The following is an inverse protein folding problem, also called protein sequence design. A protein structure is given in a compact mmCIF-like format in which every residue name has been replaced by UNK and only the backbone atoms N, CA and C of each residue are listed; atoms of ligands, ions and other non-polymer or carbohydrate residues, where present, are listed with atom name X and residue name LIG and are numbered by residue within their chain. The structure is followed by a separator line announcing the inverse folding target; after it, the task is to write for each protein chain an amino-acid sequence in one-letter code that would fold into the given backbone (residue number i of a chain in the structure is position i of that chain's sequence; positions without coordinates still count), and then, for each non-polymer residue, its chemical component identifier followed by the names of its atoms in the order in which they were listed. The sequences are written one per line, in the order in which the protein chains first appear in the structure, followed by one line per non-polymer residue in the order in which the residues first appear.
data_IF_478874673852
#
_entry.id   IF_478874673852
#
_cell.length_a   1.000
_cell.length_b   1.000
_cell.length_c   1.000
_cell.angle_alpha   90.00
_cell.angle_beta   90.00
_cell.angle_gamma   90.00
#
_symmetry.space_group_name_H-M   'P 1'
#
loop_
_entity.id
_entity.type
_entity.pdbx_description
1 polymer ?
#
# COMPACT_ATOMS: atom_id res chain seq x y z
N UNK A 1 -2.17 19.83 -6.66
CA UNK A 1 -1.15 19.13 -5.78
C UNK A 1 -0.37 20.25 -4.98
N UNK A 2 0.17 19.50 -3.97
CA UNK A 2 0.92 20.37 -3.03
C UNK A 2 1.51 20.74 -3.15
N UNK A 3 2.38 22.22 -3.24
CA UNK A 3 3.58 22.60 -3.25
C UNK A 3 4.80 22.28 -2.49
N UNK A 4 6.17 22.54 -3.10
CA UNK A 4 7.09 21.93 -2.25
C UNK A 4 7.22 22.65 -0.77
N UNK A 5 6.71 24.13 -0.66
CA UNK A 5 6.51 24.56 0.30
C UNK A 5 6.07 23.74 1.42
N UNK A 6 5.03 23.08 1.83
CA UNK A 6 4.84 22.23 2.90
C UNK A 6 5.55 21.09 3.43
N UNK A 7 6.87 20.96 2.85
CA UNK A 7 8.18 20.56 3.38
C UNK A 7 9.31 21.74 4.14
N UNK A 8 9.29 22.28 3.30
CA UNK A 8 9.87 23.74 3.92
C UNK A 8 9.39 24.16 5.28
N UNK A 9 8.44 24.23 5.80
CA UNK A 9 7.74 24.37 6.86
C UNK A 9 6.86 23.23 7.49
N UNK A 10 7.10 22.48 8.32
CA UNK A 10 6.50 21.11 8.83
C UNK A 10 5.76 22.25 10.11
N UNK A 11 4.53 21.40 9.41
CA UNK A 11 3.80 22.42 10.64
C UNK A 11 4.32 21.97 12.31
N UNK A 12 4.19 23.55 13.05
CA UNK A 12 4.79 22.99 14.44
C UNK A 12 3.79 22.22 15.01
N UNK A 13 4.42 21.48 16.03
CA UNK A 13 3.91 20.53 16.66
C UNK A 13 2.98 20.89 17.90
N UNK A 14 1.46 21.03 18.04
CA UNK A 14 0.44 22.08 18.07
C UNK A 14 -0.44 20.63 19.11
N UNK A 15 -0.71 20.50 20.45
CA UNK A 15 -1.60 19.45 21.04
C UNK A 15 -2.88 19.77 20.08
N UNK A 16 -3.16 21.05 19.51
CA UNK A 16 -4.96 21.94 18.95
C UNK A 16 -4.82 20.78 17.60
N UNK A 17 -3.74 20.52 16.89
CA UNK A 17 -4.16 19.49 15.97
C UNK A 17 -4.25 18.72 15.26
N UNK A 18 -4.74 18.03 16.89
CA UNK A 18 -4.80 16.57 17.11
C UNK A 18 -3.36 15.79 17.13
N UNK A 19 -3.27 14.44 17.52
CA UNK A 19 -2.37 13.69 17.98
C UNK A 19 -1.44 13.45 16.90
N UNK A 20 -0.64 12.48 17.31
CA UNK A 20 0.19 12.01 16.18
C UNK A 20 2.02 12.59 16.44
N UNK A 21 2.73 11.83 15.14
CA UNK A 21 3.81 11.99 15.57
C UNK A 21 5.04 11.71 14.05
N UNK A 22 5.88 12.58 14.00
CA UNK A 22 6.55 12.56 12.35
C UNK A 22 7.22 11.32 12.46
N UNK A 23 6.89 10.30 11.14
CA UNK A 23 7.03 9.24 10.96
C UNK A 23 8.00 8.85 9.40
N UNK A 24 8.77 8.03 9.44
CA UNK A 24 9.33 8.12 8.25
C UNK A 24 8.31 7.20 7.62
N UNK A 25 8.16 7.08 6.06
CA UNK A 25 6.77 6.64 4.98
C UNK A 25 7.44 6.72 3.67
N UNK A 26 7.96 5.68 2.95
CA UNK A 26 8.00 5.90 1.99
C UNK A 26 8.89 6.72 1.10
N UNK A 27 10.14 7.00 2.57
CA UNK A 27 11.44 7.73 2.35
C UNK A 27 10.96 8.99 2.72
N UNK A 28 10.03 9.44 3.63
CA UNK A 28 9.25 11.03 3.53
C UNK A 28 9.11 11.14 5.28
N UNK A 29 9.58 12.13 5.26
CA UNK A 29 9.08 12.81 6.96
C UNK A 29 7.82 13.01 7.04
N UNK A 30 7.00 12.68 7.32
CA UNK A 30 5.30 12.88 7.23
C UNK A 30 4.94 12.69 8.70
N UNK A 31 3.88 13.54 8.73
CA UNK A 31 3.13 13.54 10.35
C UNK A 31 1.65 12.61 9.49
N UNK A 32 2.07 11.48 10.24
CA UNK A 32 1.41 10.12 9.70
C UNK A 32 0.54 9.30 10.99
N UNK A 33 -0.32 9.07 11.20
CA UNK A 33 -0.84 8.20 11.92
C UNK A 33 -1.35 6.79 11.54
N UNK A 34 -1.38 6.72 9.95
CA UNK A 34 -2.25 5.73 9.11
C UNK A 34 -1.70 4.07 10.13
N UNK A 35 -0.01 3.99 10.46
CA UNK A 35 0.32 2.85 10.92
C UNK A 35 -0.14 2.71 12.31
N UNK A 36 -0.33 3.50 13.39
CA UNK A 36 -0.49 3.80 14.62
C UNK A 36 -2.33 3.20 14.33
N UNK A 37 -3.03 4.10 13.97
CA UNK A 37 -4.46 3.94 14.01
C UNK A 37 -5.03 2.63 13.27
N UNK A 38 -4.34 2.25 12.12
CA UNK A 38 -4.13 0.84 11.63
C UNK A 38 -3.86 -0.22 12.42
N UNK A 39 -2.80 -0.28 13.40
CA UNK A 39 -2.69 -1.40 14.64
C UNK A 39 -3.71 -0.97 15.58
N UNK A 40 -4.26 0.17 15.80
CA UNK A 40 -5.60 0.00 17.26
C UNK A 40 -6.69 -0.70 16.75
N UNK A 41 -6.73 -0.98 15.18
CA UNK A 41 -7.88 -1.19 14.37
C UNK A 41 -7.72 -2.74 14.44
N UNK A 42 -6.66 -2.80 14.19
CA UNK A 42 -6.17 -4.48 14.14
C UNK A 42 -5.95 -5.31 15.79
N UNK A 43 -5.51 -4.53 16.90
CA UNK A 43 -5.81 -5.20 18.44
C UNK A 43 -7.54 -5.42 18.42
N UNK A 44 -8.30 -4.37 18.17
CA UNK A 44 -9.40 -4.15 18.15
C UNK A 44 -10.60 -5.44 17.85
N UNK A 45 -9.95 -5.34 16.08
CA UNK A 45 -10.41 -6.56 15.72
C UNK A 45 -10.12 -7.96 16.23
N UNK A 46 -9.24 -8.05 16.13
CA UNK A 46 -8.63 -9.25 17.61
C UNK A 46 -9.13 -9.80 18.74
N UNK A 47 -9.25 -8.77 19.46
CA UNK A 47 -10.26 -8.62 20.79
C UNK A 47 -11.80 -9.04 20.75
N UNK A 48 -12.27 -8.64 19.20
CA UNK A 48 -13.39 -9.29 18.96
C UNK A 48 -13.47 -10.52 18.61
N UNK A 49 -12.59 -11.19 18.43
CA UNK A 49 -12.18 -12.72 17.91
C UNK A 49 -11.94 -13.02 16.64
N UNK A 50 -11.49 -11.98 15.79
CA UNK A 50 -11.45 -12.14 14.50
C UNK A 50 -9.54 -12.55 14.45
N UNK A 51 -9.64 -13.43 13.94
CA UNK A 51 -8.42 -14.27 13.60
C UNK A 51 -7.41 -13.89 12.67
N UNK A 52 -8.00 -13.84 11.63
CA UNK A 52 -7.42 -13.44 10.05
C UNK A 52 -8.01 -12.13 9.64
N UNK A 53 -6.83 -10.77 9.67
CA UNK A 53 -6.67 -9.89 8.91
C UNK A 53 -6.22 -9.61 7.73
N UNK A 54 -6.52 -9.32 6.55
CA UNK A 54 -5.74 -8.80 5.22
C UNK A 54 -5.73 -6.93 5.31
N UNK A 55 -4.95 -6.55 4.82
CA UNK A 55 -4.89 -5.24 4.39
C UNK A 55 -4.77 -4.93 3.04
N UNK A 56 -5.56 -3.94 2.55
CA UNK A 56 -5.56 -3.60 1.10
C UNK A 56 -5.14 -2.37 1.48
N UNK A 57 -4.13 -1.44 0.64
CA UNK A 57 -3.71 -0.11 0.95
C UNK A 57 -4.10 0.50 -0.78
N UNK A 58 -4.36 1.81 -0.98
CA UNK A 58 -4.63 2.45 -2.35
C UNK A 58 -3.56 4.21 -1.89
N UNK A 59 -3.31 4.01 -2.93
CA UNK A 59 -2.45 5.18 -3.21
C UNK A 59 -1.13 5.49 -1.53
N UNK A 60 -1.65 6.33 -1.02
CA UNK A 60 -0.90 6.52 0.34
C UNK A 60 -1.18 5.33 1.60
N UNK A 61 -2.54 5.03 1.10
CA UNK A 61 -2.71 3.34 1.83
C UNK A 61 -1.70 2.57 1.76
N UNK A 62 -0.99 2.53 0.19
CA UNK A 62 -0.02 1.38 -0.21
C UNK A 62 0.95 1.18 0.62
N UNK A 63 1.53 2.83 1.22
CA UNK A 63 2.64 2.41 1.72
C UNK A 63 2.35 2.56 3.37
N UNK A 64 1.16 2.48 4.18
CA UNK A 64 0.88 1.93 5.46
C UNK A 64 0.86 0.91 5.21
N UNK A 65 0.00 -0.28 3.95
CA UNK A 65 -0.02 -1.29 4.19
C UNK A 65 1.31 -1.95 3.62
N UNK A 66 2.07 -1.61 3.44
CA UNK A 66 3.97 -2.19 3.16
C UNK A 66 4.72 -2.24 4.90
N UNK A 67 4.60 -1.24 5.09
CA UNK A 67 4.70 -0.74 6.92
C UNK A 67 4.11 -1.70 7.54
N UNK A 68 2.69 -2.10 7.68
CA UNK A 68 1.90 -3.01 8.09
C UNK A 68 2.97 -4.63 7.71
N UNK A 69 2.77 -4.72 6.46
CA UNK A 69 3.26 -5.96 6.02
C UNK A 69 4.80 -6.22 6.73
N UNK A 70 5.79 -5.35 7.43
CA UNK A 70 6.22 -5.41 7.63
C UNK A 70 6.72 -6.16 9.49
N UNK A 71 5.46 -6.21 9.60
CA UNK A 71 4.97 -7.12 11.23
C UNK A 71 4.08 -8.31 10.58
N UNK A 72 3.82 -9.32 11.59
CA UNK A 72 3.46 -10.53 11.72
C UNK A 72 1.81 -10.15 12.24
N UNK A 73 1.02 -8.77 12.12
CA UNK A 73 -0.03 -8.75 12.64
C UNK A 73 -1.15 -8.69 11.95
N UNK A 74 -0.90 -8.78 10.41
CA UNK A 74 -1.52 -9.60 9.73
C UNK A 74 -1.45 -10.64 8.61
N UNK A 75 -2.50 -11.31 7.84
CA UNK A 75 -2.27 -12.31 7.33
C UNK A 75 -1.38 -12.29 5.83
N UNK A 76 -1.98 -10.81 5.21
CA UNK A 76 -1.81 -10.85 4.09
C UNK A 76 -1.49 -8.76 3.65
N UNK A 77 -1.16 -8.65 2.81
CA UNK A 77 -1.40 -7.44 2.28
C UNK A 77 -1.14 -7.29 0.38
N UNK A 78 -2.30 -6.48 0.11
CA UNK A 78 -2.45 -5.75 -1.18
C UNK A 78 -2.15 -4.59 -1.24
N UNK A 79 -1.32 -4.06 -2.27
CA UNK A 79 -1.07 -2.69 -2.74
C UNK A 79 -1.60 -2.30 -4.00
N UNK A 80 -2.32 -1.16 -4.26
CA UNK A 80 -2.58 -0.80 -5.46
C UNK A 80 -2.38 0.36 -5.65
N UNK A 81 -1.91 0.70 -7.09
CA UNK A 81 -1.22 2.27 -7.72
C UNK A 81 -0.82 2.60 -6.38
N UNK A 82 0.68 1.97 -5.63
CA UNK A 82 1.50 2.51 -4.69
C UNK A 82 1.90 4.01 -4.76
N UNK A 83 1.32 4.57 -3.55
CA UNK A 83 2.48 5.90 -3.13
C UNK A 83 3.96 5.45 -2.94
N UNK A 84 4.51 6.37 -2.76
CA UNK A 84 6.16 6.12 -2.34
C UNK A 84 6.35 5.53 -1.67
N UNK A 85 7.48 3.99 -1.98
CA UNK A 85 7.67 3.13 -1.30
C UNK A 85 9.02 2.91 -1.77
N UNK A 86 10.33 2.83 -0.56
CA UNK A 86 11.72 2.10 -0.47
C UNK A 86 11.68 1.01 -0.62
N UNK A 87 12.83 1.08 -1.34
CA UNK A 87 13.41 -0.76 -1.45
C UNK A 87 13.62 -1.30 0.22
N UNK A 88 14.29 -0.74 1.01
CA UNK A 88 14.51 -0.76 1.92
C UNK A 88 13.11 -1.23 3.02
N UNK A 89 11.82 -0.69 2.58
CA UNK A 89 10.57 -1.09 3.01
C UNK A 89 10.26 -2.48 2.78
N UNK A 90 10.05 -2.49 1.54
CA UNK A 90 10.03 -4.12 0.68
C UNK A 90 10.94 -5.33 1.25
N UNK A 91 12.49 -4.63 1.35
CA UNK A 91 13.06 -5.52 2.18
C UNK A 91 12.05 -6.18 3.80
N UNK A 92 12.11 -4.93 4.25
CA UNK A 92 11.04 -5.03 5.35
C UNK A 92 10.04 -6.59 5.59
N UNK A 93 9.42 -7.03 4.54
CA UNK A 93 7.92 -7.60 4.71
C UNK A 93 7.94 -8.58 4.67
N UNK A 94 7.26 -9.22 5.65
CA UNK A 94 7.03 -10.29 6.20
C UNK A 94 6.00 -11.19 6.14
N UNK A 95 5.02 -10.98 5.53
CA UNK A 95 3.39 -11.43 5.09
C UNK A 95 3.75 -11.57 3.51
N UNK A 96 2.14 -12.26 3.18
CA UNK A 96 2.33 -12.27 1.48
C UNK A 96 1.51 -11.21 1.16
N UNK A 97 2.55 -10.66 -0.04
CA UNK A 97 1.70 -9.35 -0.85
C UNK A 97 1.76 -9.37 -1.82
N UNK A 98 0.93 -9.12 -2.84
CA UNK A 98 0.80 -8.07 -3.94
C UNK A 98 0.82 -7.04 -4.21
N UNK A 99 1.71 -6.11 -5.12
CA UNK A 99 1.59 -5.01 -5.68
C UNK A 99 0.98 -5.05 -6.79
N UNK A 100 -0.18 -3.88 -7.11
CA UNK A 100 -0.93 -3.57 -8.20
C UNK A 100 -0.55 -2.48 -8.63
N UNK A 101 0.58 -2.29 -9.69
CA UNK A 101 0.51 -1.09 -10.20
C UNK A 101 0.50 -0.30 -11.82
N UNK A 102 0.54 0.93 -11.93
CA UNK A 102 -0.20 1.57 -13.18
C UNK A 102 1.26 1.35 -14.25
N UNK A 103 1.27 1.45 -15.69
CA UNK A 103 2.00 1.43 -16.86
C UNK A 103 2.36 3.29 -16.57
N UNK A 104 1.36 4.15 -16.96
CA UNK A 104 1.29 5.57 -16.71
C UNK A 104 1.17 5.97 -15.18
N UNK A 105 2.55 5.89 -14.72
CA UNK A 105 2.46 5.87 -13.16
C UNK A 105 3.84 6.58 -12.66
N UNK A 106 3.89 7.91 -12.72
CA UNK A 106 5.40 8.89 -12.25
C UNK A 106 5.59 8.95 -10.70
N UNK A 107 4.51 8.36 -9.48
CA UNK A 107 4.61 7.86 -8.08
C UNK A 107 5.22 6.56 -8.00
N UNK A 108 4.76 5.74 -8.65
CA UNK A 108 5.77 4.03 -8.53
C UNK A 108 5.78 3.62 -9.87
N UNK A 109 6.94 4.37 -10.44
CA UNK A 109 7.15 3.46 -12.27
C UNK A 109 7.44 1.98 -12.68
N UNK A 110 7.06 1.74 -13.55
CA UNK A 110 7.24 0.40 -13.79
C UNK A 110 8.36 0.05 -13.58
N UNK A 111 9.55 0.27 -13.12
CA UNK A 111 11.39 -0.13 -13.50
C UNK A 111 11.02 -0.72 -11.56
N UNK A 112 10.71 0.60 -10.58
CA UNK A 112 10.73 0.37 -9.41
C UNK A 112 9.82 -1.26 -9.12
N UNK A 113 9.27 -0.84 -9.64
CA UNK A 113 8.28 -2.31 -9.33
C UNK A 113 8.55 -3.50 -9.98
N UNK A 114 9.80 -3.30 -10.58
CA UNK A 114 10.25 -4.52 -10.86
C UNK A 114 10.92 -4.76 -9.75
N UNK A 115 11.68 -3.86 -9.35
CA UNK A 115 13.14 -3.98 -8.71
C UNK A 115 12.36 -5.04 -7.23
N UNK A 116 10.74 -4.41 -6.89
CA UNK A 116 10.16 -4.38 -6.18
C UNK A 116 9.74 -5.81 -5.88
N UNK A 117 9.76 -6.45 -7.42
CA UNK A 117 9.59 -7.83 -7.45
C UNK A 117 10.92 -8.55 -7.71
N UNK A 118 11.69 -8.51 -7.91
CA UNK A 118 13.21 -9.11 -7.67
C UNK A 118 13.42 -8.98 -6.06
N UNK A 119 13.49 -8.13 -5.09
CA UNK A 119 13.53 -7.74 -4.12
C UNK A 119 12.46 -9.13 -2.95
N UNK A 120 11.13 -8.87 -3.80
CA UNK A 120 10.33 -10.13 -3.48
C UNK A 120 11.01 -11.68 -3.36
N UNK A 121 10.84 -11.42 -4.90
CA UNK A 121 11.53 -12.90 -5.23
C UNK A 121 12.58 -13.53 -4.75
N UNK A 122 13.23 -13.16 -3.89
CA UNK A 122 14.46 -14.04 -3.03
C UNK A 122 14.08 -14.00 -1.66
N UNK A 123 12.59 -13.59 -1.37
CA UNK A 123 11.87 -14.35 -0.01
C UNK A 123 11.17 -15.83 -0.46
N UNK A 124 11.88 -16.70 -0.81
CA UNK A 124 11.12 -17.77 -1.24
C UNK A 124 10.09 -18.67 -0.28
N UNK A 125 10.08 -18.30 1.35
CA UNK A 125 9.35 -18.20 2.25
C UNK A 125 7.93 -17.85 2.29
N UNK A 126 7.58 -16.27 1.34
CA UNK A 126 6.71 -15.45 1.04
C UNK A 126 6.38 -15.19 -0.09
N UNK A 127 4.93 -15.81 -0.56
CA UNK A 127 4.43 -16.47 -1.61
C UNK A 127 4.49 -14.19 -1.92
N UNK A 128 4.32 -14.10 -3.63
CA UNK A 128 4.60 -12.39 -3.49
C UNK A 128 4.15 -12.49 -5.15
N UNK A 129 3.47 -11.42 -5.35
CA UNK A 129 3.92 -10.73 -6.87
C UNK A 129 3.67 -9.50 -7.24
N UNK A 130 4.55 -9.15 -8.30
CA UNK A 130 3.78 -7.59 -9.07
C UNK A 130 3.35 -7.61 -9.96
N UNK A 131 2.45 -6.93 -10.46
CA UNK A 131 1.55 -6.99 -11.76
C UNK A 131 1.69 -5.70 -11.72
N UNK A 132 1.85 -5.05 -12.99
CA UNK A 132 1.67 -3.35 -13.87
C UNK A 132 0.45 -4.40 -15.06
N UNK A 133 -0.56 -3.04 -14.87
CA UNK A 133 -1.71 -2.72 -15.80
C UNK A 133 -1.10 -1.67 -16.57
N UNK A 134 -1.29 -2.34 -18.26
CA UNK A 134 -0.98 -1.53 -18.92
C UNK A 134 -2.17 -0.28 -19.55
N UNK A 135 -1.82 0.73 -19.95
CA UNK A 135 -2.61 1.60 -20.15
C UNK A 135 -3.24 2.57 -19.50
N UNK A 136 -3.17 2.44 -18.26
CA UNK A 136 -3.86 2.89 -16.71
C UNK A 136 -3.15 3.69 -16.00
N UNK A 137 -3.18 4.77 -15.55
CA UNK A 137 -2.95 5.85 -14.57
C UNK A 137 -2.85 5.35 -13.24
N UNK A 138 -1.95 6.30 -12.50
CA UNK A 138 -2.46 6.17 -10.95
C UNK A 138 -3.61 6.45 -10.22
N UNK A 139 -4.29 5.71 -9.13
CA UNK A 139 -5.42 5.70 -9.25
C UNK A 139 -6.32 4.69 -9.97
N UNK A 140 -5.99 4.08 -10.73
CA UNK A 140 -7.35 3.60 -11.92
C UNK A 140 -8.21 2.89 -10.91
N UNK A 141 -7.55 2.15 -9.71
CA UNK A 141 -8.34 1.57 -9.37
C UNK A 141 -9.68 1.65 -8.72
N UNK A 142 -9.84 3.14 -8.13
CA UNK A 142 -10.89 3.54 -7.83
C UNK A 142 -11.30 4.82 -8.39
N UNK A 143 -10.76 5.70 -9.28
CA UNK A 143 -10.61 6.87 -10.44
C UNK A 143 -10.72 6.44 -11.87
N UNK A 144 -11.45 5.62 -12.15
CA UNK A 144 -11.32 5.21 -13.53
C UNK A 144 -12.95 5.47 -14.26
N UNK A 145 -12.70 5.82 -15.52
CA UNK A 145 -13.98 6.73 -15.99
C UNK A 145 -14.89 5.41 -16.21
N UNK A 146 -16.35 5.38 -15.90
CA UNK A 146 -16.88 4.53 -15.99
C UNK A 146 -17.41 4.33 -17.51
N UNK A 147 -16.94 5.99 -18.66
CA UNK A 147 -17.41 5.16 -20.24
C UNK A 147 -15.47 4.94 -20.63
N UNK A 148 -14.96 4.83 -20.07
CA UNK A 148 -14.07 4.12 -20.36
C UNK A 148 -13.96 2.67 -20.22
N UNK A 149 -14.60 1.86 -20.95
CA UNK A 149 -14.13 0.27 -21.02
C UNK A 149 -13.02 -0.47 -20.56
N UNK A 150 -11.76 0.25 -21.25
CA UNK A 150 -10.85 -0.44 -20.97
C UNK A 150 -9.87 -0.43 -19.32
N UNK A 151 -9.92 1.03 -18.94
CA UNK A 151 -10.10 1.19 -17.63
C UNK A 151 -11.09 0.41 -16.76
N UNK A 152 -12.20 0.95 -16.89
CA UNK A 152 -13.03 0.00 -16.16
C UNK A 152 -12.61 -1.57 -16.23
N UNK A 153 -12.54 -2.58 -17.40
CA UNK A 153 -12.07 -3.75 -17.33
C UNK A 153 -10.65 -4.08 -16.43
N UNK A 154 -9.74 -3.04 -16.11
CA UNK A 154 -8.19 -3.23 -15.98
C UNK A 154 -8.55 -2.75 -14.19
N UNK A 155 -9.75 -1.86 -13.82
CA UNK A 155 -9.87 -1.60 -12.23
C UNK A 155 -10.77 -3.21 -11.83
N UNK A 156 -12.02 -3.64 -12.52
CA UNK A 156 -12.14 -5.03 -12.50
C UNK A 156 -11.33 -5.97 -12.07
N UNK A 157 -10.06 -6.14 -12.89
CA UNK A 157 -9.24 -7.44 -12.83
C UNK A 157 -8.35 -7.14 -11.76
N UNK A 158 -7.92 -5.62 -11.13
CA UNK A 158 -7.00 -5.37 -10.19
C UNK A 158 -8.07 -5.55 -8.50
N UNK A 159 -9.12 -6.10 -8.83
CA UNK A 159 -10.38 -6.24 -7.60
C UNK A 159 -9.99 -7.83 -7.75
N UNK A 160 -10.23 -8.07 -8.68
CA UNK A 160 -10.00 -9.56 -8.52
C UNK A 160 -8.90 -9.84 -8.03
N UNK A 161 -8.05 -9.59 -8.49
CA UNK A 161 -6.42 -10.16 -7.96
C UNK A 161 -6.10 -9.88 -6.85
N UNK A 162 -6.96 -8.69 -6.03
CA UNK A 162 -6.95 -8.46 -4.41
C UNK A 162 -7.64 -10.02 -3.87
N UNK A 163 -9.33 -9.57 -4.03
CA UNK A 163 -10.20 -10.43 -3.68
C UNK A 163 -9.51 -11.96 -3.74
N UNK A 164 -8.61 -12.56 -5.15
CA UNK A 164 -7.86 -14.14 -4.89
C UNK A 164 -7.08 -14.08 -3.73
N UNK A 165 -6.26 -13.14 -3.84
CA UNK A 165 -5.21 -12.57 -3.19
C UNK A 165 -5.73 -13.16 -1.21
N UNK A 166 -6.92 -12.31 -1.27
CA UNK A 166 -7.32 -12.59 0.16
C UNK A 166 -7.87 -13.78 0.75
N UNK A 167 -8.47 -14.22 -0.33
CA UNK A 167 -9.42 -15.52 -0.40
C UNK A 167 -8.08 -16.97 -0.02
N UNK A 168 -7.25 -16.78 -0.45
CA UNK A 168 -5.89 -17.82 -0.59
C UNK A 168 -5.14 -17.93 1.28
N UNK A 169 -5.08 -16.34 1.19
CA UNK A 169 -3.48 -16.10 2.57
C UNK A 169 -4.72 -15.64 4.08
N UNK A 170 -6.22 -15.28 3.66
CA UNK A 170 -6.66 -14.30 5.23
C UNK A 170 -8.03 -15.69 5.08
N UNK A 171 -7.35 -16.25 6.25
CA UNK A 171 -8.34 -17.86 6.71
C UNK A 171 -8.47 -17.50 8.00
#
# INVERSE_FOLDING_TARGET
MSSSQCFENPPSLSSACGAGTVQELGGLQTYDKGCEDAKRVIAALKSKGVSAIGVAGFCWGGMVSVKLASSTDIQAAVVLHPGPITEDEIDGVKVPIAILGAEIDHISPPEQLKRFGEKLSVKSELDSFVKIFPGVAHGWTVRYSAEDESGVKSAEEAHLDLLNWFTKYVK
#
